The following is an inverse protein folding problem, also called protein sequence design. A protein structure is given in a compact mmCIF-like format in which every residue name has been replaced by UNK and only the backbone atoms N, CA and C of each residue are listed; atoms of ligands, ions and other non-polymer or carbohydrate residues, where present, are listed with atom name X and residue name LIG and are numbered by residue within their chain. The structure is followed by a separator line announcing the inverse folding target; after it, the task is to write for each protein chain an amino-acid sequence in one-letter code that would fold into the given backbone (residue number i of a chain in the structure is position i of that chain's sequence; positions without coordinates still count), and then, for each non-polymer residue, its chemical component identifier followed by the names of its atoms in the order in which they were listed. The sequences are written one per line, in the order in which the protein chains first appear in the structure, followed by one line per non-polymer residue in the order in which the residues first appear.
data_IF_527997480616
#
_entry.id   IF_527997480616
#
_cell.length_a   1.000
_cell.length_b   1.000
_cell.length_c   1.000
_cell.angle_alpha   90.00
_cell.angle_beta   90.00
_cell.angle_gamma   90.00
#
_symmetry.space_group_name_H-M   'P 1'
#
loop_
_entity.id
_entity.type
_entity.pdbx_description
1 polymer ?
#
# COMPACT_ATOMS: atom_id res chain seq x y z
N UNK A 1 6.37 -29.27 -41.49
CA UNK A 1 6.12 -29.34 -39.91
C UNK A 1 4.85 -29.86 -39.58
N UNK A 2 6.13 -31.44 -38.58
CA UNK A 2 5.22 -32.86 -39.03
C UNK A 2 4.21 -32.47 -37.54
N UNK A 3 3.32 -32.57 -37.64
CA UNK A 3 2.50 -32.48 -35.88
C UNK A 3 2.54 -34.12 -35.39
N UNK A 4 2.66 -33.76 -34.11
CA UNK A 4 2.61 -34.97 -33.60
C UNK A 4 1.69 -34.26 -32.22
N UNK A 5 0.51 -35.42 -32.26
CA UNK A 5 -0.32 -34.70 -30.93
C UNK A 5 0.15 -35.42 -29.38
N UNK A 6 0.18 -34.56 -28.82
CA UNK A 6 0.42 -34.39 -27.42
C UNK A 6 -0.61 -36.03 -27.17
N UNK A 7 -0.91 -36.73 -26.42
CA UNK A 7 -1.73 -37.48 -25.64
C UNK A 7 -2.07 -37.31 -24.74
N UNK A 8 -2.40 -35.62 -24.74
CA UNK A 8 -2.95 -35.10 -23.07
C UNK A 8 -4.58 -34.97 -23.92
N UNK A 9 -4.92 -35.12 -24.58
CA UNK A 9 -6.57 -34.62 -25.40
C UNK A 9 -6.52 -33.33 -25.50
N UNK A 10 -5.29 -32.51 -25.73
CA UNK A 10 -5.74 -30.99 -25.56
C UNK A 10 -4.63 -30.78 -26.94
N UNK A 11 -5.88 -29.80 -27.87
CA UNK A 11 -5.34 -29.78 -29.34
C UNK A 11 -4.75 -27.92 -28.90
N UNK A 12 -3.64 -28.12 -29.30
CA UNK A 12 -2.99 -26.60 -29.71
C UNK A 12 -2.95 -25.75 -31.14
N UNK A 13 -3.64 -24.98 -31.59
CA UNK A 13 -3.75 -24.67 -32.92
C UNK A 13 -2.98 -23.28 -32.84
N UNK A 14 -2.11 -22.96 -33.12
CA UNK A 14 -1.45 -21.70 -34.09
C UNK A 14 -2.14 -21.22 -34.95
N UNK A 15 -2.82 -19.83 -34.32
CA UNK A 15 -3.37 -18.56 -35.58
C UNK A 15 -2.93 -17.62 -35.41
N UNK A 16 -2.80 -16.74 -36.72
CA UNK A 16 -2.38 -15.02 -36.75
C UNK A 16 -2.67 -14.26 -35.82
N UNK A 17 -2.35 -13.97 -34.87
CA UNK A 17 -3.10 -13.08 -33.94
C UNK A 17 -3.15 -11.51 -34.69
N UNK A 18 -2.52 -11.43 -35.85
CA UNK A 18 -2.73 -9.90 -36.79
C UNK A 18 -3.39 -10.24 -37.95
N UNK A 19 -4.39 -11.23 -37.98
CA UNK A 19 -5.17 -11.63 -38.95
C UNK A 19 -6.30 -10.47 -38.96
N UNK A 20 -6.84 -9.75 -40.19
CA UNK A 20 -7.63 -8.97 -40.16
C UNK A 20 -8.61 -8.65 -41.41
N UNK A 21 -9.10 -10.32 -41.81
CA UNK A 21 -9.81 -10.56 -42.56
C UNK A 21 -11.15 -9.91 -42.39
N UNK A 22 -11.99 -10.02 -43.44
CA UNK A 22 -13.83 -10.15 -43.26
C UNK A 22 -14.06 -11.00 -43.17
N UNK A 23 -14.05 -12.33 -42.53
CA UNK A 23 -14.38 -13.50 -42.14
C UNK A 23 -14.68 -13.78 -40.77
N UNK A 24 -15.08 -14.99 -40.04
CA UNK A 24 -15.45 -14.87 -38.82
C UNK A 24 -13.98 -15.43 -38.25
N UNK A 25 -12.48 -15.68 -38.76
CA UNK A 25 -11.51 -15.98 -37.73
C UNK A 25 -10.89 -14.28 -37.74
N UNK A 26 -11.32 -13.19 -38.79
CA UNK A 26 -11.07 -11.49 -38.43
C UNK A 26 -11.92 -11.30 -37.70
N UNK A 27 -13.10 -11.64 -37.66
CA UNK A 27 -14.17 -10.78 -36.24
C UNK A 27 -13.45 -11.31 -34.93
N UNK A 28 -13.21 -12.92 -34.69
CA UNK A 28 -12.70 -13.40 -33.91
C UNK A 28 -10.97 -12.40 -33.59
N UNK A 29 -10.19 -12.50 -34.20
CA UNK A 29 -8.79 -11.26 -33.82
C UNK A 29 -9.03 -10.17 -33.64
N UNK A 30 -9.89 -9.69 -34.56
CA UNK A 30 -10.42 -8.17 -33.82
C UNK A 30 -10.91 -8.15 -32.52
N UNK A 31 -11.76 -8.82 -32.11
CA UNK A 31 -12.29 -8.96 -30.83
C UNK A 31 -11.32 -9.45 -29.57
N UNK A 32 -10.77 -10.10 -29.70
CA UNK A 32 -9.21 -10.49 -28.82
C UNK A 32 -8.40 -9.35 -28.81
N UNK A 33 -8.40 -8.31 -29.52
CA UNK A 33 -7.31 -7.22 -29.25
C UNK A 33 -8.00 -6.03 -29.20
N UNK A 34 -9.41 -6.00 -29.15
CA UNK A 34 -10.54 -4.60 -28.45
C UNK A 34 -10.07 -4.57 -27.03
N UNK A 35 -9.79 -3.55 -26.75
CA UNK A 35 -9.80 -2.91 -25.66
C UNK A 35 -11.01 -2.46 -24.43
N UNK A 36 -12.37 -2.16 -25.45
CA UNK A 36 -13.60 -2.10 -25.04
C UNK A 36 -14.57 -3.04 -25.52
N UNK A 37 -15.60 -3.48 -24.70
CA UNK A 37 -16.24 -4.73 -24.71
C UNK A 37 -17.74 -4.10 -25.96
N UNK A 38 -17.52 -2.84 -25.76
CA UNK A 38 -18.44 -2.33 -26.91
C UNK A 38 -18.03 -2.28 -28.49
N UNK A 39 -16.84 -2.01 -28.51
CA UNK A 39 -16.08 -2.19 -29.63
C UNK A 39 -15.77 -3.89 -30.42
N UNK A 40 -16.69 -4.57 -29.44
CA UNK A 40 -16.45 -6.13 -30.27
C UNK A 40 -17.65 -6.23 -30.93
N UNK A 41 -17.00 -7.11 -31.99
CA UNK A 41 -18.10 -7.61 -33.09
C UNK A 41 -19.20 -8.76 -32.73
N UNK A 42 -18.19 -10.07 -31.94
CA UNK A 42 -19.38 -11.06 -31.64
C UNK A 42 -19.41 -10.75 -29.88
N UNK A 43 -21.22 -10.68 -30.36
CA UNK A 43 -21.51 -11.17 -28.72
C UNK A 43 -21.79 -11.85 -27.84
N UNK A 44 -20.93 -12.99 -28.71
CA UNK A 44 -20.68 -14.04 -27.05
C UNK A 44 -19.37 -13.60 -26.08
N UNK A 45 -18.13 -12.88 -27.07
CA UNK A 45 -17.33 -12.39 -26.68
C UNK A 45 -17.38 -11.26 -26.00
N UNK A 46 -18.62 -10.09 -26.36
CA UNK A 46 -19.09 -8.63 -26.15
C UNK A 46 -20.06 -8.92 -24.68
N UNK A 47 -20.95 -9.82 -24.38
CA UNK A 47 -21.02 -10.13 -23.07
C UNK A 47 -20.85 -10.72 -22.21
N UNK A 48 -20.11 -11.27 -22.39
CA UNK A 48 -18.95 -12.21 -21.36
C UNK A 48 -17.50 -11.10 -21.08
N UNK A 49 -17.02 -10.29 -21.90
CA UNK A 49 -16.25 -9.35 -21.32
C UNK A 49 -17.00 -8.11 -20.60
N UNK A 50 -18.59 -7.55 -21.27
CA UNK A 50 -19.08 -6.84 -20.48
C UNK A 50 -19.43 -7.24 -19.04
N UNK A 51 -19.68 -8.46 -18.89
CA UNK A 51 -19.99 -8.77 -17.59
C UNK A 51 -18.78 -9.29 -16.37
N UNK A 52 -17.81 -9.49 -17.23
CA UNK A 52 -16.10 -9.58 -16.17
C UNK A 52 -16.17 -7.60 -16.08
N UNK A 53 -16.23 -7.14 -16.99
CA UNK A 53 -15.99 -5.40 -17.07
C UNK A 53 -16.58 -4.73 -16.56
N UNK A 54 -17.82 -4.91 -16.20
CA UNK A 54 -19.23 -4.39 -15.29
C UNK A 54 -19.90 -5.45 -14.59
N UNK A 55 -19.32 -5.91 -13.99
CA UNK A 55 -19.35 -6.36 -12.55
C UNK A 55 -19.48 -5.44 -11.26
N UNK A 56 -20.54 -4.81 -11.34
CA UNK A 56 -20.91 -3.29 -10.13
C UNK A 56 -20.00 -3.76 -8.95
N UNK A 57 -20.28 -4.92 -8.44
CA UNK A 57 -19.92 -5.56 -7.21
C UNK A 57 -18.68 -5.70 -7.03
N UNK A 58 -17.72 -6.12 -8.27
CA UNK A 58 -16.59 -5.86 -7.85
C UNK A 58 -16.02 -4.69 -7.83
N UNK A 59 -15.96 -3.87 -8.97
CA UNK A 59 -16.03 -2.13 -8.75
C UNK A 59 -16.32 -1.57 -7.27
N UNK A 60 -17.53 -2.01 -6.65
CA UNK A 60 -17.61 -1.70 -5.23
C UNK A 60 -16.88 -1.77 -4.02
N UNK A 61 -16.88 -3.31 -4.58
CA UNK A 61 -16.38 -3.62 -3.55
C UNK A 61 -14.17 -3.11 -3.53
N UNK A 62 -13.83 -3.17 -4.51
CA UNK A 62 -12.52 -2.27 -4.57
C UNK A 62 -12.68 -0.89 -4.23
N UNK A 63 -14.07 0.21 -4.28
CA UNK A 63 -13.86 1.01 -4.09
C UNK A 63 -13.69 1.29 -2.53
N UNK A 64 -14.40 0.44 -1.94
CA UNK A 64 -14.45 0.15 -0.70
C UNK A 64 -13.42 -0.18 0.36
N UNK A 65 -12.44 -1.39 -0.86
CA UNK A 65 -11.27 -1.18 0.14
C UNK A 65 -10.31 -0.15 0.31
N UNK A 66 -10.08 0.49 -0.72
CA UNK A 66 -9.56 1.51 -0.92
C UNK A 66 -9.83 2.27 -0.09
N UNK A 67 -11.20 2.74 0.41
CA UNK A 67 -11.61 3.93 1.43
C UNK A 67 -11.26 3.43 2.87
N UNK A 68 -11.59 2.01 2.92
CA UNK A 68 -10.66 1.53 4.17
C UNK A 68 -9.41 1.53 4.24
N UNK A 69 -7.96 1.23 3.41
CA UNK A 69 -7.28 1.20 3.50
C UNK A 69 -6.62 2.48 3.77
N UNK A 70 -7.17 3.84 3.36
CA UNK A 70 -6.81 5.28 3.34
C UNK A 70 -7.33 5.76 4.78
N UNK A 71 -8.55 5.37 5.50
CA UNK A 71 -9.00 5.50 6.73
C UNK A 71 -8.23 4.72 8.13
N UNK A 72 -7.96 3.29 7.55
CA UNK A 72 -6.91 2.86 8.86
C UNK A 72 -5.40 3.34 8.62
N UNK A 73 -4.80 4.04 7.77
CA UNK A 73 -3.89 4.32 7.26
C UNK A 73 -3.59 6.07 8.22
N UNK A 74 -5.06 6.93 7.89
CA UNK A 74 -4.75 7.92 8.58
C UNK A 74 -5.28 7.70 10.13
N UNK A 75 -5.52 6.74 10.59
CA UNK A 75 -6.25 6.28 11.99
C UNK A 75 -4.60 5.84 12.39
N UNK A 76 -3.81 5.37 11.93
CA UNK A 76 -2.79 4.53 12.22
C UNK A 76 -1.62 6.14 12.69
N UNK A 77 -1.69 6.95 11.37
CA UNK A 77 -0.49 7.78 11.71
C UNK A 77 -1.04 8.74 12.61
N UNK A 78 -2.04 9.14 12.66
CA UNK A 78 -2.59 10.04 13.81
C UNK A 78 -1.90 9.02 14.99
N UNK A 79 -2.20 8.25 15.59
CA UNK A 79 -1.98 7.22 17.01
C UNK A 79 -0.48 7.62 16.75
N UNK A 80 0.08 7.43 15.93
CA UNK A 80 1.66 7.72 15.76
C UNK A 80 2.02 8.88 15.84
N UNK A 81 1.74 9.72 15.59
CA UNK A 81 2.04 11.10 15.38
C UNK A 81 1.49 12.02 17.31
N UNK A 82 0.35 11.44 17.92
CA UNK A 82 0.15 11.65 19.38
C UNK A 82 1.08 10.91 19.82
N UNK A 83 1.49 9.33 19.98
CA UNK A 83 2.20 8.41 20.55
C UNK A 83 4.10 9.41 21.09
N UNK A 84 4.10 9.76 19.70
CA UNK A 84 5.58 10.24 19.45
C UNK A 84 5.64 11.69 19.95
N UNK A 85 4.77 12.37 19.31
CA UNK A 85 4.29 14.01 20.03
C UNK A 85 4.70 13.76 21.99
N UNK A 86 3.39 12.56 22.26
CA UNK A 86 3.81 12.85 23.90
C UNK A 86 5.09 12.44 24.18
N UNK A 87 5.62 11.06 23.96
CA UNK A 87 7.05 11.08 24.10
C UNK A 87 7.95 11.98 24.16
N UNK A 88 8.40 12.94 23.09
CA UNK A 88 8.72 14.25 22.80
C UNK A 88 8.74 15.40 23.73
N UNK A 89 7.12 15.20 23.57
CA UNK A 89 6.97 16.72 25.18
C UNK A 89 7.38 15.98 26.44
N UNK A 90 7.35 14.79 26.56
CA UNK A 90 7.60 14.77 28.11
C UNK A 90 9.29 14.53 27.99
N UNK A 91 10.33 14.19 27.37
CA UNK A 91 12.04 14.38 27.19
C UNK A 91 12.50 15.93 26.96
N UNK A 92 11.43 16.40 26.09
CA UNK A 92 11.65 18.13 25.97
C UNK A 92 11.74 18.73 27.60
N UNK A 93 10.40 18.55 28.07
CA UNK A 93 10.10 19.22 29.52
C UNK A 93 11.23 18.84 30.46
N UNK A 94 11.61 17.01 30.48
CA UNK A 94 12.67 16.86 31.21
C UNK A 94 13.98 17.36 31.33
N UNK A 95 14.74 17.28 30.30
CA UNK A 95 16.12 18.60 29.64
C UNK A 95 15.27 19.60 30.14
N UNK A 96 14.59 20.27 29.75
CA UNK A 96 14.52 21.17 30.19
C UNK A 96 14.65 21.93 32.02
N UNK A 97 13.48 20.75 32.62
CA UNK A 97 13.94 20.98 34.23
C UNK A 97 15.16 20.25 34.48
N UNK A 98 16.26 19.34 34.65
CA UNK A 98 17.50 18.93 34.26
C UNK A 98 18.48 20.45 34.35
N UNK A 99 18.10 21.50 33.38
CA UNK A 99 18.92 22.42 33.04
C UNK A 99 18.93 23.57 34.04
N UNK A 100 17.11 23.85 34.36
CA UNK A 100 16.66 24.46 35.50
C UNK A 100 17.25 24.43 36.92
N UNK A 101 17.55 22.78 37.38
CA UNK A 101 17.86 22.32 38.23
C UNK A 101 19.67 22.65 38.55
N UNK A 102 19.68 22.32 37.67
CA UNK A 102 21.77 22.18 37.53
C UNK A 102 21.96 23.86 37.85
N UNK A 103 21.09 24.93 36.96
CA UNK A 103 21.36 26.53 37.65
C UNK A 103 21.43 26.68 38.44
N UNK A 104 20.42 25.98 39.07
CA UNK A 104 19.94 26.30 40.62
C UNK A 104 21.22 25.50 41.51
N UNK A 105 21.61 25.23 41.33
CA UNK A 105 23.41 24.58 41.96
C UNK A 105 22.82 23.42 42.83
N UNK A 106 22.00 22.33 42.12
CA UNK A 106 21.88 21.21 42.90
C UNK A 106 22.90 20.39 42.29
N UNK A 107 23.39 18.95 42.47
CA UNK A 107 23.92 17.92 42.17
C UNK A 107 23.80 17.11 40.89
N UNK A 108 24.14 16.45 40.20
CA UNK A 108 23.97 15.55 39.42
C UNK A 108 23.52 14.40 39.69
N UNK A 109 23.67 13.56 40.74
CA UNK A 109 22.71 12.40 41.68
C UNK A 109 21.25 13.42 41.95
N UNK A 110 21.05 14.47 42.62
CA UNK A 110 19.78 14.80 43.04
C UNK A 110 19.25 15.09 41.78
N UNK A 111 19.77 15.66 40.76
CA UNK A 111 18.54 15.45 39.79
C UNK A 111 18.35 14.51 39.10
N UNK A 112 19.42 13.50 38.93
CA UNK A 112 18.96 12.03 38.26
C UNK A 112 17.66 10.96 39.38
N UNK A 113 18.23 11.81 40.74
CA UNK A 113 16.74 11.35 41.90
C UNK A 113 15.38 11.93 41.17
N UNK A 114 15.75 13.33 41.03
CA UNK A 114 14.43 13.95 40.94
C UNK A 114 13.47 13.52 39.56
N UNK A 115 14.26 13.41 38.45
CA UNK A 115 13.82 13.21 37.15
C UNK A 115 13.74 11.72 37.26
N UNK A 116 13.83 10.67 38.32
CA UNK A 116 13.94 9.23 38.11
C UNK A 116 14.30 8.55 36.78
N UNK A 117 15.80 9.19 36.83
CA UNK A 117 16.53 9.20 35.18
C UNK A 117 18.26 8.65 35.67
N UNK A 118 19.03 8.10 34.88
CA UNK A 118 20.27 7.94 35.20
C UNK A 118 21.16 9.25 35.53
N UNK A 119 21.91 8.98 35.95
CA UNK A 119 23.37 10.12 35.92
C UNK A 119 24.22 10.47 34.59
N UNK A 120 24.18 8.96 33.55
CA UNK A 120 24.52 9.72 32.05
C UNK A 120 23.96 10.03 31.80
N UNK A 121 22.38 10.02 31.47
CA UNK A 121 21.42 10.12 30.85
C UNK A 121 21.24 11.57 31.34
N UNK A 122 21.43 12.52 32.09
CA UNK A 122 21.33 14.24 33.01
C UNK A 122 22.65 14.68 32.53
N UNK A 123 23.84 14.03 32.39
CA UNK A 123 25.25 14.24 31.78
C UNK A 123 24.79 14.47 30.40
N UNK A 124 24.49 14.11 29.36
CA UNK A 124 23.67 13.68 27.95
C UNK A 124 22.94 15.19 27.50
N UNK A 125 21.85 15.09 28.23
CA UNK A 125 21.54 16.29 28.35
C UNK A 125 21.51 17.67 28.88
N UNK A 126 22.51 17.19 29.71
CA UNK A 126 23.24 18.90 30.04
C UNK A 126 24.54 18.71 29.10
N UNK A 127 24.80 17.97 27.99
CA UNK A 127 26.04 18.29 27.55
C UNK A 127 27.18 18.45 28.10
N UNK A 128 27.51 17.65 29.27
CA UNK A 128 28.46 17.14 30.50
C UNK A 128 29.24 16.15 29.93
N UNK A 129 30.78 16.16 29.77
CA UNK A 129 31.30 14.73 29.81
C UNK A 129 31.54 13.93 30.78
#
# INVERSE_FOLDING_TARGET
MKYEPFNDRIYFMYINGQYTGEDELGYLMHDFNCSDYKDMILEEMRESVKKLKTNESEVENMCQIMEELVENGRLQDLNEGILQGNLKGKLEKSISTAHNLYEMGLGLDQIAKALDSDINQVKEWLSIH
#
